data_IF_000177252153
#
_entry.id   IF_000177252153
#
_cell.length_a   1.000
_cell.length_b   1.000
_cell.length_c   1.000
_cell.angle_alpha   90.00
_cell.angle_beta   90.00
_cell.angle_gamma   90.00
#
_symmetry.space_group_name_H-M   'P 1'
#
loop_
_entity.id
_entity.type
_entity.pdbx_description
1 polymer ?
#
# COMPACT_ATOMS: atom_id res chain seq x y z
N UNK A 1 15.08 25.81 19.95
CA UNK A 1 14.16 26.97 19.11
C UNK A 1 13.36 25.93 18.90
N UNK A 2 12.14 26.15 18.71
CA UNK A 2 11.23 25.60 17.60
C UNK A 2 11.50 25.94 16.42
N UNK A 3 11.85 24.48 15.60
CA UNK A 3 11.44 24.23 14.05
C UNK A 3 10.48 24.71 13.65
N UNK A 4 10.33 26.27 12.97
CA UNK A 4 8.36 26.91 12.67
C UNK A 4 8.29 26.19 11.38
N UNK A 5 7.95 24.89 11.59
CA UNK A 5 7.70 24.23 9.64
C UNK A 5 6.18 24.98 9.37
N UNK A 6 6.20 25.05 8.21
CA UNK A 6 4.89 25.38 7.39
C UNK A 6 3.71 24.53 7.10
N UNK A 7 2.79 25.37 7.10
CA UNK A 7 2.03 23.84 6.61
C UNK A 7 2.29 22.48 5.28
N UNK A 8 3.32 24.28 4.42
CA UNK A 8 3.62 23.31 3.05
C UNK A 8 4.54 22.16 3.53
N UNK A 9 5.59 22.65 4.82
CA UNK A 9 6.87 21.26 5.53
C UNK A 9 6.02 20.06 5.50
N UNK A 10 5.20 20.48 6.56
CA UNK A 10 4.58 18.98 6.88
C UNK A 10 3.62 18.47 5.73
N UNK A 11 2.71 19.04 4.93
CA UNK A 11 1.73 18.31 4.05
C UNK A 11 2.68 17.39 2.75
N UNK A 12 3.74 18.25 2.43
CA UNK A 12 4.35 17.67 1.49
C UNK A 12 5.68 16.76 2.24
N UNK A 13 5.73 16.46 3.85
CA UNK A 13 6.85 15.94 4.58
C UNK A 13 7.92 16.04 5.11
N UNK A 14 8.72 17.04 3.91
CA UNK A 14 9.76 18.10 4.12
C UNK A 14 10.07 18.21 5.61
N UNK A 15 9.25 18.44 6.74
CA UNK A 15 9.59 18.57 8.06
C UNK A 15 9.93 17.52 8.87
N UNK A 16 9.54 16.35 8.29
CA UNK A 16 10.04 14.90 9.13
C UNK A 16 11.25 14.22 8.06
N UNK A 17 11.31 14.34 6.69
CA UNK A 17 12.20 14.19 6.10
C UNK A 17 13.93 13.81 6.82
N UNK A 18 14.46 14.69 7.66
CA UNK A 18 15.55 14.18 8.40
C UNK A 18 15.83 13.40 9.19
N UNK A 19 14.33 13.23 10.44
CA UNK A 19 14.07 12.05 11.48
C UNK A 19 13.77 10.92 10.49
N UNK A 20 12.71 10.55 9.41
CA UNK A 20 12.48 9.67 9.26
C UNK A 20 13.79 9.40 8.22
N UNK A 21 14.75 10.22 7.33
CA UNK A 21 15.91 9.33 6.80
C UNK A 21 16.50 8.83 7.87
N UNK A 22 17.04 9.09 9.16
CA UNK A 22 17.97 8.93 10.07
C UNK A 22 17.17 7.53 10.18
N UNK A 23 16.45 6.94 10.47
CA UNK A 23 15.49 5.85 10.49
C UNK A 23 15.48 5.20 9.14
N UNK A 24 15.95 5.70 7.98
CA UNK A 24 16.18 4.63 7.39
C UNK A 24 15.06 4.64 5.93
N UNK A 25 14.16 5.48 5.92
CA UNK A 25 13.38 5.89 5.14
C UNK A 25 14.02 6.95 4.25
N UNK A 26 13.49 6.35 3.04
CA UNK A 26 13.65 7.64 1.78
C UNK A 26 12.52 8.56 1.12
N UNK A 27 12.19 9.74 1.26
CA UNK A 27 11.27 10.64 0.16
C UNK A 27 11.66 10.62 -1.04
N UNK A 28 11.00 9.65 -1.84
CA UNK A 28 10.95 9.87 -3.00
C UNK A 28 10.92 11.11 -4.04
N UNK A 29 10.06 11.94 -3.60
CA UNK A 29 9.41 13.26 -4.35
C UNK A 29 9.21 14.13 -2.98
N UNK A 30 9.74 15.56 -3.52
CA UNK A 30 9.54 16.67 -2.70
C UNK A 30 8.08 17.19 -2.17
N UNK A 31 7.34 17.12 -3.03
CA UNK A 31 6.37 17.58 -3.19
C UNK A 31 5.29 16.54 -2.38
N UNK A 32 5.74 15.70 -2.20
CA UNK A 32 4.02 14.56 -2.19
C UNK A 32 4.68 13.71 -0.73
N UNK A 33 3.96 13.94 0.33
CA UNK A 33 3.91 12.75 2.19
C UNK A 33 4.03 11.72 1.61
N UNK A 34 4.92 11.20 0.68
CA UNK A 34 4.85 9.92 0.88
C UNK A 34 6.57 9.48 0.94
N UNK A 35 6.60 8.31 1.58
CA UNK A 35 8.14 8.03 2.27
C UNK A 35 8.21 6.47 1.98
N UNK A 36 9.03 5.82 1.75
CA UNK A 36 9.42 4.29 1.27
C UNK A 36 10.84 3.89 2.42
N UNK A 37 10.56 2.88 2.60
CA UNK A 37 11.69 1.73 3.16
C UNK A 37 11.85 0.50 2.66
N UNK A 38 12.95 0.17 1.96
CA UNK A 38 12.75 -1.19 1.64
C UNK A 38 13.23 -2.17 2.54
N UNK A 39 12.75 -3.66 1.98
CA UNK A 39 12.87 -4.91 2.98
C UNK A 39 13.08 -5.69 2.23
N UNK A 40 14.08 -6.51 2.43
CA UNK A 40 15.14 -7.16 1.20
C UNK A 40 15.48 -7.19 0.40
N UNK A 41 15.21 -7.82 -0.78
CA UNK A 41 15.52 -7.58 -2.45
C UNK A 41 14.43 -6.92 -2.71
N UNK A 42 13.32 -6.93 -2.43
CA UNK A 42 12.01 -7.06 -3.47
C UNK A 42 10.84 -6.16 -2.93
N UNK A 43 10.68 -5.78 -1.82
CA UNK A 43 9.67 -5.38 -1.32
C UNK A 43 9.95 -4.03 -1.10
N UNK A 44 9.19 -3.35 -0.95
CA UNK A 44 8.82 -1.91 -0.18
C UNK A 44 8.09 -1.40 0.38
N UNK A 45 8.15 -0.75 1.59
CA UNK A 45 7.19 -0.49 2.60
C UNK A 45 7.27 1.15 2.64
N UNK A 46 5.85 1.43 2.17
CA UNK A 46 5.52 2.75 1.56
C UNK A 46 4.22 3.36 2.30
N UNK A 47 4.60 4.24 3.40
CA UNK A 47 3.81 5.17 4.01
C UNK A 47 3.31 6.72 3.28
N UNK A 48 2.10 7.43 2.72
CA UNK A 48 1.63 8.46 2.82
C UNK A 48 1.47 8.78 3.88
N UNK A 49 1.47 10.27 4.61
CA UNK A 49 1.47 11.18 5.74
C UNK A 49 0.48 11.78 5.60
N UNK A 50 -0.93 11.79 5.11
CA UNK A 50 -2.05 12.27 4.51
C UNK A 50 -2.87 13.07 6.00
N UNK A 51 -2.80 14.56 5.37
CA UNK A 51 -3.77 14.99 6.68
C UNK A 51 -5.41 14.48 7.09
N UNK A 52 -5.58 15.16 8.26
CA UNK A 52 -7.00 14.33 8.24
C UNK A 52 -7.98 15.89 8.54
N UNK A 53 -7.56 16.84 7.82
CA UNK A 53 -8.46 17.76 7.79
C UNK A 53 -8.13 18.52 6.11
N UNK A 54 -9.36 18.68 5.91
CA UNK A 54 -9.18 19.61 4.10
C UNK A 54 -8.78 21.12 4.28
N UNK A 55 -9.37 21.50 5.46
CA UNK A 55 -9.32 22.98 6.18
C UNK A 55 -8.19 23.09 6.63
N UNK A 56 -6.82 24.13 6.08
CA UNK A 56 -5.95 24.26 6.12
C UNK A 56 -5.71 24.95 7.79
N UNK A 57 -6.63 24.21 9.21
CA UNK A 57 -6.40 25.24 10.17
C UNK A 57 -4.86 25.21 10.86
N UNK A 58 -4.31 26.11 11.14
CA UNK A 58 -3.21 25.99 11.49
C UNK A 58 -3.33 25.57 12.91
N UNK A 59 -2.69 24.19 13.27
CA UNK A 59 -2.63 23.91 14.85
C UNK A 59 -3.00 22.28 15.08
N UNK A 60 -3.33 22.18 13.89
CA UNK A 60 -4.07 20.97 13.34
C UNK A 60 -3.21 19.81 12.42
N UNK A 61 -1.56 19.10 13.18
CA UNK A 61 -0.80 18.45 12.46
C UNK A 61 -0.68 16.98 12.34
N UNK A 62 -2.33 16.66 12.74
CA UNK A 62 -2.40 15.41 12.66
C UNK A 62 -3.04 14.42 11.51
N UNK A 63 -3.03 13.27 11.66
CA UNK A 63 -3.32 12.93 10.07
C UNK A 63 -3.54 11.56 10.07
N UNK A 64 -4.06 10.69 8.81
CA UNK A 64 -4.53 9.74 8.87
C UNK A 64 -3.36 8.96 7.76
N UNK A 65 -2.36 8.28 8.26
CA UNK A 65 -1.35 7.76 6.88
C UNK A 65 -2.28 7.36 6.60
N UNK A 66 -2.08 6.91 4.98
CA UNK A 66 -1.86 5.32 4.45
C UNK A 66 -0.56 4.41 4.26
N UNK A 67 -0.79 2.86 4.68
CA UNK A 67 0.20 2.23 4.48
C UNK A 67 0.11 1.29 3.25
N UNK A 68 1.52 0.72 2.87
CA UNK A 68 1.01 -0.16 1.44
C UNK A 68 2.51 -0.66 1.36
N UNK A 69 2.58 -2.04 1.07
CA UNK A 69 3.46 -3.18 0.88
C UNK A 69 3.61 -2.75 -0.83
N UNK A 70 4.70 -2.87 -1.43
CA UNK A 70 5.10 -2.85 -2.81
C UNK A 70 6.02 -3.99 -3.39
N UNK A 71 6.19 -4.62 -4.30
CA UNK A 71 7.34 -5.43 -5.22
C UNK A 71 7.84 -4.45 -6.33
N UNK A 72 9.42 -4.15 -6.04
CA UNK A 72 10.11 -3.54 -7.35
C UNK A 72 9.59 -4.24 -8.32
N UNK A 73 10.19 -5.55 -8.47
CA UNK A 73 9.97 -6.58 -9.73
C UNK A 73 8.99 -6.27 -10.45
N UNK A 74 7.83 -6.50 -9.15
CA UNK A 74 6.71 -6.79 -10.29
C UNK A 74 6.40 -5.38 -10.39
N UNK A 75 6.61 -4.48 -10.11
CA UNK A 75 6.02 -2.85 -10.38
C UNK A 75 6.99 -2.82 -11.67
N UNK A 76 8.24 -3.68 -11.96
CA UNK A 76 8.75 -3.52 -13.41
C UNK A 76 8.20 -4.31 -14.27
N UNK A 77 7.47 -5.33 -14.16
CA UNK A 77 7.16 -5.94 -15.08
C UNK A 77 5.74 -5.98 -15.40
N UNK A 78 4.82 -5.12 -14.37
CA UNK A 78 3.86 -4.51 -14.44
C UNK A 78 3.78 -3.61 -15.58
N UNK A 79 4.96 -3.29 -15.43
CA UNK A 79 5.17 -1.94 -16.57
C UNK A 79 5.24 -2.03 -17.98
N UNK A 80 6.38 -3.29 -18.11
CA UNK A 80 6.11 -4.05 -18.94
C UNK A 80 5.16 -4.86 -19.86
N UNK A 81 4.07 -5.51 -19.01
CA UNK A 81 2.29 -5.80 -19.36
C UNK A 81 2.07 -4.59 -19.97
N UNK A 82 1.49 -3.47 -19.11
CA UNK A 82 0.84 -2.64 -19.51
C UNK A 82 1.24 -1.36 -21.06
N UNK A 83 2.43 -1.63 -21.40
CA UNK A 83 3.31 -1.03 -22.61
C UNK A 83 2.85 -2.14 -23.36
N UNK A 84 2.70 -3.37 -23.65
CA UNK A 84 2.21 -4.08 -24.64
C UNK A 84 0.79 -4.25 -24.94
N UNK A 85 -0.29 -3.90 -24.43
CA UNK A 85 -1.17 -3.58 -24.37
C UNK A 85 -2.11 -2.68 -25.03
N UNK A 86 -2.49 -2.30 -26.53
CA UNK A 86 -3.12 -1.68 -26.65
C UNK A 86 -4.39 -0.58 -25.97
N UNK A 87 -4.52 -1.17 -24.76
CA UNK A 87 -5.15 -0.10 -24.32
C UNK A 87 -4.62 -0.50 -22.51
N UNK A 88 -3.80 0.69 -22.02
CA UNK A 88 -3.11 0.67 -20.78
C UNK A 88 -3.80 -0.12 -19.63
N UNK A 89 -3.21 -1.05 -18.74
CA UNK A 89 -4.33 -1.37 -17.47
C UNK A 89 -4.35 -0.20 -16.80
N UNK A 90 -4.73 1.12 -17.40
CA UNK A 90 -4.74 2.49 -16.49
C UNK A 90 -6.25 3.61 -16.83
N UNK A 91 -6.87 2.43 -16.83
CA UNK A 91 -8.24 2.87 -16.46
C UNK A 91 -9.06 3.17 -15.52
N UNK A 92 -7.64 2.99 -14.15
CA UNK A 92 -8.42 3.18 -12.71
C UNK A 92 -7.15 3.95 -12.47
N UNK A 93 -7.32 5.72 -12.14
CA UNK A 93 -6.28 6.54 -11.69
C UNK A 93 -6.00 6.06 -10.26
N UNK A 94 -4.52 4.69 -10.42
CA UNK A 94 -4.58 4.49 -8.80
C UNK A 94 -3.47 4.95 -8.85
N UNK A 95 -2.66 5.53 -8.01
CA UNK A 95 -0.89 5.51 -7.52
C UNK A 95 -0.51 4.72 -7.34
N UNK A 96 -0.77 3.50 -7.87
CA UNK A 96 -0.49 2.14 -7.44
C UNK A 96 0.12 1.26 -8.44
N UNK A 97 1.31 1.42 -8.73
CA UNK A 97 2.47 0.62 -9.63
C UNK A 97 2.79 -0.79 -8.45
N UNK A 98 2.00 -1.85 -8.64
CA UNK A 98 2.75 -3.21 -7.82
C UNK A 98 2.45 -3.06 -6.04
N UNK A 99 1.61 -2.52 -5.77
CA UNK A 99 0.93 -2.41 -4.71
C UNK A 99 0.27 -3.61 -4.27
N UNK A 100 1.10 -4.90 -3.24
CA UNK A 100 0.68 -5.98 -3.24
C UNK A 100 -0.33 -6.06 -2.08
N UNK A 101 0.04 -4.98 -1.02
CA UNK A 101 -1.08 -4.83 0.27
C UNK A 101 -1.08 -3.29 0.44
N UNK A 102 -2.87 -3.39 1.35
CA UNK A 102 -2.93 -2.10 1.55
C UNK A 102 -3.74 -1.94 3.31
N UNK A 103 -2.92 -1.22 3.96
CA UNK A 103 -3.51 -1.17 5.51
C UNK A 103 -4.36 0.30 5.19
N UNK A 104 -5.38 -0.07 5.26
CA UNK A 104 -6.65 1.13 5.63
C UNK A 104 -7.03 1.45 7.04
N UNK A 105 -7.57 2.67 7.44
CA UNK A 105 -7.95 3.33 8.64
C UNK A 105 -8.75 1.73 9.26
N UNK A 106 -9.54 1.19 8.38
CA UNK A 106 -10.39 0.08 9.04
C UNK A 106 -9.58 -1.32 9.39
N UNK A 107 -8.33 -1.36 8.83
CA UNK A 107 -7.60 -2.48 9.06
C UNK A 107 -7.37 -2.75 10.17
N UNK A 108 -7.46 -4.01 11.30
CA UNK A 108 -7.68 -4.45 12.17
C UNK A 108 -5.66 -3.71 12.96
N UNK A 109 -4.72 -4.12 11.92
CA UNK A 109 -3.48 -3.89 12.76
C UNK A 109 -3.24 -2.28 12.35
N UNK A 110 -3.96 -1.52 11.52
CA UNK A 110 -3.80 -0.01 11.31
C UNK A 110 -2.95 0.87 12.65
N UNK A 111 -4.12 0.34 13.99
CA UNK A 111 -3.73 0.82 15.36
C UNK A 111 -2.41 0.70 15.63
N UNK A 112 -1.70 -0.06 15.02
CA UNK A 112 -0.31 -0.62 15.29
C UNK A 112 0.65 0.62 14.97
N UNK A 113 0.25 0.95 14.11
CA UNK A 113 1.30 2.39 13.41
C UNK A 113 0.89 3.94 13.66
N UNK A 114 0.04 3.67 14.43
CA UNK A 114 -0.51 5.24 15.05
C UNK A 114 -1.09 5.13 16.29
N UNK A 115 -0.38 4.51 17.10
CA UNK A 115 -0.11 4.56 18.57
C UNK A 115 -1.67 4.31 18.93
N UNK A 116 -2.44 3.23 18.56
CA UNK A 116 -3.37 2.95 18.76
C UNK A 116 -4.49 3.92 19.09
N UNK A 117 -4.35 5.00 18.35
CA UNK A 117 -5.12 6.57 17.98
C UNK A 117 -6.02 5.93 16.61
N UNK A 118 -7.48 6.62 16.38
CA UNK A 118 -7.82 6.85 15.17
C UNK A 118 -6.79 7.67 13.97
N UNK A 119 -5.79 8.45 14.41
CA UNK A 119 -4.93 9.41 13.73
C UNK A 119 -3.13 9.52 14.87
N UNK A 120 -2.46 9.80 13.66
CA UNK A 120 -0.89 10.46 14.38
C UNK A 120 -0.93 11.24 14.27
N UNK A 121 -0.28 11.90 15.70
CA UNK A 121 0.23 13.30 15.79
C UNK A 121 1.35 13.48 15.50
N UNK A 122 1.73 14.19 13.89
CA UNK A 122 3.41 14.34 13.44
C UNK A 122 3.78 15.60 13.86
N UNK A 123 3.13 16.91 14.91
CA UNK A 123 3.60 18.12 15.81
C UNK A 123 2.82 18.08 17.25
N UNK A 124 3.89 18.08 17.73
CA UNK A 124 3.24 18.87 19.07
C UNK A 124 2.65 19.91 19.26
N UNK A 125 2.00 19.94 20.34
CA UNK A 125 1.33 21.39 20.85
C UNK A 125 2.13 22.66 21.15
N UNK A 126 3.54 22.33 20.47
CA UNK A 126 4.20 23.32 21.02
C UNK A 126 5.42 23.37 19.39
N UNK A 127 4.48 23.13 18.57
CA UNK A 127 5.01 23.02 16.77
C UNK A 127 6.37 22.03 16.76
N UNK A 128 7.08 21.72 17.65
CA UNK A 128 7.87 20.98 17.70
C UNK A 128 7.36 19.48 16.45
N UNK A 129 8.40 18.75 16.37
CA UNK A 129 8.33 17.67 15.57
C UNK A 129 8.06 16.54 16.52
N UNK A 130 6.75 15.46 16.33
CA UNK A 130 6.36 14.42 17.42
C UNK A 130 7.28 13.42 17.38
N UNK A 131 8.90 13.57 17.33
CA UNK A 131 9.99 12.72 17.51
C UNK A 131 9.51 11.11 17.48
N UNK A 132 8.79 10.75 18.92
CA UNK A 132 8.40 9.62 19.30
C UNK A 132 7.62 9.09 18.64
N UNK A 133 6.09 9.96 17.74
CA UNK A 133 5.73 9.44 17.16
C UNK A 133 6.01 8.55 15.99
N UNK A 134 6.64 9.62 15.53
CA UNK A 134 7.80 8.63 14.32
C UNK A 134 8.50 7.62 14.32
N UNK A 135 8.90 7.87 15.53
CA UNK A 135 9.97 6.33 16.10
C UNK A 135 9.05 4.92 16.20
N UNK A 136 7.81 5.54 17.01
CA UNK A 136 7.10 4.41 16.86
C UNK A 136 6.44 3.87 15.71
N UNK A 137 5.81 4.59 14.80
CA UNK A 137 5.55 3.91 13.75
C UNK A 137 6.98 3.64 12.90
N UNK A 138 8.27 4.24 12.47
CA UNK A 138 9.50 3.28 11.89
C UNK A 138 9.24 2.09 12.79
N UNK A 139 9.14 1.78 13.60
CA UNK A 139 9.60 0.09 14.13
C UNK A 139 8.08 -0.51 14.23
N UNK A 140 6.64 0.21 14.55
CA UNK A 140 5.87 -0.38 14.02
C UNK A 140 5.67 -1.33 12.69
N UNK A 141 6.12 -0.22 11.66
CA UNK A 141 6.48 -1.00 10.19
C UNK A 141 7.24 -2.11 9.92
N UNK A 142 8.87 -1.88 10.75
CA UNK A 142 9.93 -2.87 10.77
C UNK A 142 8.89 -4.37 11.15
N UNK A 143 8.70 -3.75 12.34
CA UNK A 143 8.00 -5.62 13.18
C UNK A 143 7.00 -5.60 11.83
N UNK A 144 6.17 -5.26 11.52
CA UNK A 144 4.80 -5.29 10.59
C UNK A 144 5.85 -6.12 9.12
N UNK A 145 6.65 -6.00 9.01
CA UNK A 145 7.60 -6.36 7.62
C UNK A 145 8.36 -7.56 7.98
N UNK A 146 9.19 -7.28 8.94
CA UNK A 146 9.89 -8.61 9.71
C UNK A 146 8.57 -10.62 9.80
N UNK A 147 7.42 -9.70 10.08
CA UNK A 147 6.37 -10.49 10.15
C UNK A 147 5.57 -10.84 8.77
N UNK A 148 5.67 -9.97 7.87
CA UNK A 148 4.30 -9.93 6.40
C UNK A 148 5.31 -11.06 5.46
N UNK A 149 4.27 -12.30 5.77
CA UNK A 149 3.76 -13.16 4.45
C UNK A 149 3.34 -13.09 3.79
N UNK A 150 3.20 -12.86 2.39
CA UNK A 150 2.13 -13.24 1.03
C UNK A 150 1.43 -14.19 1.23
N UNK A 151 2.20 -15.31 1.70
CA UNK A 151 1.28 -17.09 1.73
C UNK A 151 -0.06 -16.31 2.34
N UNK A 152 -0.23 -15.53 3.61
CA UNK A 152 -1.69 -15.60 3.83
C UNK A 152 -2.47 -14.59 3.81
N UNK A 153 -2.06 -14.23 2.13
CA UNK A 153 -3.47 -13.54 1.00
C UNK A 153 -3.98 -14.46 0.22
N UNK A 154 -2.71 -15.98 0.29
CA UNK A 154 -3.25 -17.16 -0.96
C UNK A 154 -4.54 -17.83 0.07
N UNK A 155 -4.63 -18.20 0.86
CA UNK A 155 -5.35 -18.88 1.61
C UNK A 155 -7.08 -18.06 1.91
N UNK A 156 -7.26 -16.86 0.98
CA UNK A 156 -7.99 -16.03 1.66
C UNK A 156 -9.58 -16.75 1.24
N UNK A 157 -10.29 -16.76 2.19
CA UNK A 157 -11.89 -17.15 2.08
C UNK A 157 -12.90 -16.38 1.21
N UNK A 158 -13.73 -16.25 0.86
CA UNK A 158 -14.89 -15.95 -0.38
C UNK A 158 -14.70 -14.70 0.87
N UNK A 159 -15.36 -14.88 2.26
CA UNK A 159 -15.72 -13.79 3.10
C UNK A 159 -15.20 -12.96 3.26
N UNK A 160 -13.27 -13.18 3.07
CA UNK A 160 -12.33 -11.98 3.41
C UNK A 160 -11.94 -10.99 2.11
N UNK A 161 -12.36 -11.72 0.92
CA UNK A 161 -12.41 -11.38 -0.55
C UNK A 161 -13.58 -10.01 -0.58
N UNK A 162 -14.69 -10.25 0.08
CA UNK A 162 -15.77 -9.37 0.13
C UNK A 162 -15.75 -8.13 1.12
N UNK A 163 -14.65 -8.73 2.36
CA UNK A 163 -14.64 -7.27 3.30
C UNK A 163 -13.30 -6.57 3.25
N UNK A 164 -12.67 -7.57 2.27
CA UNK A 164 -10.84 -6.85 2.75
C UNK A 164 -10.78 -5.30 1.44
N UNK A 165 -11.41 -5.47 0.43
CA UNK A 165 -11.43 -4.27 -0.54
C UNK A 165 -9.80 -4.89 -0.86
N UNK A 166 -9.50 -5.64 -1.70
CA UNK A 166 -8.75 -6.69 -1.88
C UNK A 166 -8.57 -6.59 -3.74
N UNK A 167 -9.63 -6.14 -4.35
CA UNK A 167 -9.95 -5.88 -5.75
C UNK A 167 -8.60 -5.27 -6.48
N UNK A 168 -8.42 -4.59 -5.53
CA UNK A 168 -7.10 -3.62 -6.32
C UNK A 168 -6.15 -4.18 -6.04
N UNK A 169 -5.45 -5.44 -4.96
CA UNK A 169 -4.44 -5.84 -4.65
C UNK A 169 -3.84 -7.22 -5.40
N UNK A 170 -4.92 -7.65 -5.13
CA UNK A 170 -5.22 -9.25 -5.74
C UNK A 170 -4.16 -9.95 -7.11
N UNK A 171 -5.02 -8.73 -8.09
CA UNK A 171 -3.32 -8.66 -9.75
C UNK A 171 -2.34 -8.94 -9.33
N UNK A 172 -2.08 -7.69 -8.55
CA UNK A 172 -0.70 -7.39 -7.76
C UNK A 172 -0.05 -8.91 -7.28
N UNK A 173 -0.89 -9.17 -6.43
CA UNK A 173 -0.34 -10.38 -5.54
C UNK A 173 -0.08 -11.60 -6.63
N UNK A 174 -1.07 -12.19 -7.87
CA UNK A 174 -0.74 -13.16 -8.28
C UNK A 174 0.53 -12.24 -9.18
N UNK A 175 0.59 -11.59 -9.31
CA UNK A 175 1.99 -10.91 -10.58
C UNK A 175 2.82 -11.44 -9.72
N UNK A 176 3.16 -10.84 -8.48
CA UNK A 176 4.48 -11.33 -8.01
C UNK A 176 4.79 -12.31 -7.51
N UNK A 177 3.99 -13.09 -7.15
CA UNK A 177 3.52 -14.82 -6.70
C UNK A 177 4.69 -15.31 -8.62
N UNK A 178 4.07 -15.11 -9.47
CA UNK A 178 4.12 -15.21 -11.12
C UNK A 178 5.79 -14.87 -11.19
N UNK A 179 6.36 -13.85 -11.20
CA UNK A 179 7.64 -13.07 -11.48
C UNK A 179 8.85 -13.91 -10.16
N UNK A 180 8.28 -14.06 -8.91
CA UNK A 180 9.24 -14.97 -8.18
C UNK A 180 8.88 -16.01 -8.29
N UNK A 181 8.20 -17.04 -9.22
CA UNK A 181 8.28 -18.59 -9.30
C UNK A 181 7.74 -18.92 -8.47
N UNK A 182 7.08 -18.68 -7.42
CA UNK A 182 5.96 -19.32 -6.39
C UNK A 182 5.11 -19.95 -6.99
N UNK A 183 4.98 -21.30 -7.70
CA UNK A 183 3.94 -21.40 -8.67
C UNK A 183 3.24 -22.21 -7.55
N UNK A 184 3.26 -22.85 -6.60
CA UNK A 184 2.00 -23.55 -5.72
C UNK A 184 1.40 -22.49 -5.25
N UNK A 185 1.55 -21.84 -4.64
CA UNK A 185 0.75 -20.64 -4.40
C UNK A 185 0.18 -19.70 -4.99
N UNK A 186 0.44 -19.29 -6.69
CA UNK A 186 0.15 -18.29 -7.27
C UNK A 186 -0.94 -19.90 -8.13
N UNK A 187 -0.62 -20.53 -8.38
CA UNK A 187 -1.87 -21.81 -9.17
C UNK A 187 -3.05 -21.97 -7.65
N UNK A 188 -2.58 -22.26 -6.52
CA UNK A 188 -3.73 -21.71 -5.30
C UNK A 188 -4.62 -20.86 -5.45
N UNK A 189 -3.91 -19.55 -5.30
CA UNK A 189 -4.17 -18.13 -5.39
C UNK A 189 -5.46 -17.80 -6.70
N UNK A 190 -5.02 -18.12 -7.79
CA UNK A 190 -5.43 -18.34 -8.97
C UNK A 190 -6.86 -19.43 -8.95
N UNK A 191 -6.51 -20.30 -8.24
CA UNK A 191 -7.95 -21.32 -8.31
C UNK A 191 -8.80 -20.47 -7.69
N UNK A 192 -8.19 -20.41 -6.41
CA UNK A 192 -9.23 -19.54 -5.23
C UNK A 192 -9.91 -18.49 -5.77
N UNK A 193 -9.31 -17.57 -6.70
CA UNK A 193 -10.03 -15.97 -7.21
C UNK A 193 -10.85 -16.38 -8.01
N UNK A 194 -10.30 -17.15 -9.06
CA UNK A 194 -11.08 -17.35 -10.10
C UNK A 194 -12.38 -17.83 -10.31
N UNK A 195 -12.59 -19.37 -9.61
CA UNK A 195 -13.56 -19.75 -9.10
C UNK A 195 -15.14 -18.44 -9.00
N UNK A 196 -14.28 -17.36 -7.61
CA UNK A 196 -15.59 -16.48 -7.31
C UNK A 196 -15.50 -15.21 -8.97
N UNK A 197 -14.42 -15.04 -9.59
CA UNK A 197 -14.65 -14.49 -10.51
C UNK A 197 -15.28 -14.47 -11.45
N UNK A 198 -15.56 -16.16 -12.01
CA UNK A 198 -16.47 -16.35 -12.89
C UNK A 198 -18.10 -17.25 -12.62
N UNK A 199 -18.03 -16.79 -11.29
CA UNK A 199 -19.81 -17.48 -10.80
C UNK A 199 -20.35 -16.11 -11.14
N UNK A 200 -21.48 -16.38 -11.64
CA UNK A 200 -22.70 -15.66 -12.00
C UNK A 200 -23.22 -14.57 -11.38
N UNK A 201 -23.68 -15.37 -10.44
CA UNK A 201 -24.59 -15.07 -9.00
C UNK A 201 -23.38 -14.11 -8.03
N UNK A 202 -22.43 -13.98 -7.97
CA UNK A 202 -21.50 -13.18 -7.17
C UNK A 202 -21.80 -11.91 -7.46
N UNK A 203 -22.85 -10.80 -7.67
CA UNK A 203 -22.97 -9.67 -7.37
C UNK A 203 -22.26 -8.73 -6.29
N UNK A 204 -21.25 -8.60 -6.15
CA UNK A 204 -20.05 -8.08 -5.46
C UNK A 204 -19.04 -7.23 -5.54
N UNK A 205 -18.97 -6.59 -6.84
CA UNK A 205 -18.00 -5.50 -6.96
C UNK A 205 -18.66 -3.98 -7.01
N UNK A 206 -18.61 -2.93 -6.83
CA UNK A 206 -18.26 -1.58 -7.50
C UNK A 206 -17.93 -1.83 -9.09
N UNK A 207 -16.17 -2.11 -9.12
CA UNK A 207 -15.63 -2.38 -10.33
C UNK A 207 -15.75 -3.88 -10.68
N UNK A 208 -15.97 -5.33 -10.61
CA UNK A 208 -15.66 -6.04 -11.07
C UNK A 208 -15.11 -6.83 -11.81
N UNK A 209 -15.63 -5.42 -13.34
CA UNK A 209 -15.46 -5.63 -14.73
C UNK A 209 -13.77 -5.05 -14.61
N UNK A 210 -13.45 -4.33 -13.87
CA UNK A 210 -12.09 -3.81 -13.78
C UNK A 210 -10.85 -4.81 -13.44
N UNK A 211 -11.38 -5.35 -11.99
CA UNK A 211 -10.65 -6.50 -11.24
C UNK A 211 -10.22 -7.61 -12.53
N UNK A 212 -11.59 -7.94 -12.91
CA UNK A 212 -11.32 -9.17 -13.50
C UNK A 212 -10.36 -8.96 -14.73
N UNK A 213 -10.67 -7.64 -15.64
CA UNK A 213 -9.74 -7.75 -16.68
C UNK A 213 -8.40 -7.44 -16.63
N UNK A 214 -8.24 -6.70 -15.04
CA UNK A 214 -6.22 -7.17 -14.69
C UNK A 214 -6.02 -8.13 -14.62
N UNK A 215 -6.78 -8.99 -13.63
CA UNK A 215 -6.78 -10.52 -13.33
C UNK A 215 -6.15 -11.25 -14.68
N UNK A 216 -6.94 -10.84 -15.68
CA UNK A 216 -7.18 -12.12 -16.95
C UNK A 216 -5.65 -11.97 -17.71
N UNK A 217 -5.55 -10.63 -17.61
CA UNK A 217 -4.29 -9.98 -18.54
C UNK A 217 -3.18 -10.44 -17.97
N UNK A 218 -2.60 -10.54 -16.37
CA UNK A 218 -2.05 -11.15 -15.65
C UNK A 218 -1.85 -12.52 -16.13
N UNK A 219 -3.07 -13.41 -15.75
CA UNK A 219 -2.71 -14.83 -15.48
C UNK A 219 -2.68 -15.01 -17.09
N UNK A 220 -3.39 -14.80 -17.90
CA UNK A 220 -2.79 -14.63 -19.62
C UNK A 220 -1.13 -14.78 -19.89
N UNK A 221 -0.96 -13.62 -19.25
CA UNK A 221 0.66 -13.46 -19.79
C UNK A 221 1.97 -14.39 -19.18
N UNK A 222 1.14 -14.70 -17.97
CA UNK A 222 1.56 -15.82 -17.25
C UNK A 222 1.31 -17.43 -17.90
N UNK A 223 0.57 -17.22 -18.82
CA UNK A 223 -0.03 -18.58 -19.64
C UNK A 223 -0.68 -19.66 -18.13
N UNK A 224 -1.22 -19.56 -17.36
CA UNK A 224 -2.09 -19.84 -16.08
C UNK A 224 -3.48 -20.48 -16.60
N UNK A 225 -3.82 -20.97 -17.66
CA UNK A 225 -4.85 -21.66 -18.33
C UNK A 225 -4.88 -23.04 -18.64
#
# INVERSE_FOLDING_TARGET
MADNYTYRDIASGEAFREHLGSLGWSKPRKNQPGFTQEYGEDLIFRAAFLYATFNHTPGNYSGIPAFYVMSKKWRKTLRKISAHLDQPLKSVPSPHDGDMYFISVGHPRYHEFVDHEARMTYLRSDGTLNIEALTRFSTAAHRFMETFDLADYVALTEQELQQQRLDTVLPDVLGYLSVNTMNDLRDELYRNVHAHLTDRSATLFADQHVLRRRWDVIADYFSLT
#
